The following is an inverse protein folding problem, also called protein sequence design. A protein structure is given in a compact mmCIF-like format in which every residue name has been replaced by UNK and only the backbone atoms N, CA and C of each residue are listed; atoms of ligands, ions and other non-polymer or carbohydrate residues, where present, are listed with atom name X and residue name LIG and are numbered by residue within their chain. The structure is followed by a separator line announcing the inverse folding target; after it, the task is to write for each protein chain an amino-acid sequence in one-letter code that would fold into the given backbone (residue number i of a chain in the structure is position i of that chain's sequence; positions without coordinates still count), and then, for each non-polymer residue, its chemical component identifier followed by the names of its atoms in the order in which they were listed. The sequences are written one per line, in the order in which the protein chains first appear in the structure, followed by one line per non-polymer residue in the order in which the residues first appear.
data_IF_858964914212
#
_entry.id   IF_858964914212
#
_cell.length_a   1.000
_cell.length_b   1.000
_cell.length_c   1.000
_cell.angle_alpha   90.00
_cell.angle_beta   90.00
_cell.angle_gamma   90.00
#
_symmetry.space_group_name_H-M   'P 1'
#
loop_
_entity.id
_entity.type
_entity.pdbx_description
1 polymer ?
#
# COMPACT_ATOMS: atom_id res chain seq x y z
N UNK A 1 -4.35 3.46 -9.49
CA UNK A 1 -3.94 4.46 -10.14
C UNK A 1 -2.67 4.56 -9.03
N UNK A 2 -1.36 4.06 -10.21
CA UNK A 2 0.09 3.54 -9.41
C UNK A 2 0.59 5.16 -10.05
N UNK A 3 1.15 6.44 -8.84
CA UNK A 3 1.87 6.88 -9.57
C UNK A 3 3.04 6.11 -9.12
N UNK A 4 3.90 6.27 -10.32
CA UNK A 4 5.40 6.55 -10.55
C UNK A 4 5.81 7.74 -10.88
N UNK A 5 6.56 7.87 -9.52
CA UNK A 5 7.46 9.57 -9.66
C UNK A 5 8.93 9.03 -10.24
N UNK A 6 9.17 9.22 -11.01
CA UNK A 6 10.69 9.62 -10.90
C UNK A 6 11.40 10.89 -10.95
N UNK A 7 12.03 10.56 -10.07
CA UNK A 7 12.37 12.26 -9.69
C UNK A 7 14.46 11.63 -10.05
N UNK A 8 14.76 12.07 -11.12
CA UNK A 8 16.25 11.74 -10.96
C UNK A 8 17.05 12.98 -10.36
N UNK A 9 17.63 12.48 -9.52
CA UNK A 9 19.29 12.69 -8.93
C UNK A 9 19.50 12.16 -7.54
N UNK A 10 20.05 11.38 -7.36
CA UNK A 10 20.81 11.24 -6.28
C UNK A 10 21.52 9.77 -6.45
N UNK A 11 23.19 10.01 -7.23
CA UNK A 11 24.04 8.61 -7.50
C UNK A 11 23.45 7.69 -6.20
N UNK A 12 23.20 6.78 -7.09
CA UNK A 12 22.25 5.45 -6.66
C UNK A 12 23.20 4.30 -7.39
N UNK A 13 24.54 4.32 -6.87
CA UNK A 13 25.28 2.86 -7.58
C UNK A 13 25.16 1.94 -6.98
N UNK A 14 24.70 1.24 -7.84
CA UNK A 14 25.01 -0.37 -7.73
C UNK A 14 22.91 -0.81 -7.70
N UNK A 15 21.85 -0.57 -8.01
CA UNK A 15 20.64 -0.98 -7.36
C UNK A 15 19.52 -0.86 -8.89
N UNK A 16 19.95 -0.17 -9.81
CA UNK A 16 19.38 -0.11 -11.42
C UNK A 16 18.87 -1.32 -12.14
N UNK A 17 19.29 -2.67 -11.64
CA UNK A 17 18.66 -3.91 -12.38
C UNK A 17 18.49 -4.94 -11.60
N UNK A 18 17.82 -4.87 -9.81
CA UNK A 18 17.91 -5.26 -9.11
C UNK A 18 16.54 -6.80 -8.82
N UNK A 19 16.64 -7.89 -9.20
CA UNK A 19 15.75 -8.71 -9.55
C UNK A 19 15.01 -8.90 -7.82
N UNK A 20 14.15 -8.33 -7.34
CA UNK A 20 13.84 -8.46 -6.21
C UNK A 20 12.96 -10.12 -5.65
N UNK A 21 12.96 -10.69 -4.79
CA UNK A 21 11.86 -11.61 -4.39
C UNK A 21 10.54 -11.04 -3.33
N UNK A 22 9.70 -11.39 -4.17
CA UNK A 22 8.25 -11.65 -3.11
C UNK A 22 8.32 -12.31 -1.80
N UNK A 23 7.76 -12.06 -0.22
CA UNK A 23 7.87 -12.49 0.38
C UNK A 23 6.41 -13.56 0.38
N UNK A 24 6.13 -13.11 -0.56
CA UNK A 24 5.08 -14.19 -0.68
C UNK A 24 5.82 -15.67 -1.65
N UNK A 25 6.61 -15.24 -2.66
CA UNK A 25 7.23 -16.30 -3.65
C UNK A 25 8.16 -16.46 -2.34
N UNK A 26 8.83 -16.27 -1.83
CA UNK A 26 10.10 -16.86 -0.55
C UNK A 26 9.12 -18.20 0.15
N UNK A 27 7.74 -17.74 0.71
CA UNK A 27 6.92 -18.62 1.02
C UNK A 27 6.33 -19.70 0.56
N UNK A 28 6.08 -19.56 -0.53
CA UNK A 28 5.48 -20.54 -1.63
C UNK A 28 6.63 -21.28 -1.96
N UNK A 29 7.56 -21.14 -2.92
CA UNK A 29 8.65 -22.12 -3.23
C UNK A 29 9.79 -22.20 -1.87
N UNK A 30 9.74 -21.96 -1.00
CA UNK A 30 10.47 -22.25 0.19
C UNK A 30 12.15 -23.12 -0.08
N UNK A 31 11.32 -24.53 -0.40
CA UNK A 31 12.19 -25.75 -0.24
C UNK A 31 13.20 -25.51 -1.65
N UNK A 32 12.17 -24.96 -3.06
CA UNK A 32 13.63 -24.82 -4.32
C UNK A 32 14.42 -22.97 -3.93
N UNK A 33 13.86 -22.66 -3.13
CA UNK A 33 15.13 -21.66 -3.08
C UNK A 33 15.81 -21.74 -2.01
N UNK A 34 16.41 -22.72 -1.16
CA UNK A 34 16.57 -23.09 0.12
C UNK A 34 18.57 -23.42 -0.17
N UNK A 35 19.07 -22.76 0.21
CA UNK A 35 20.35 -22.28 -0.05
C UNK A 35 20.66 -21.46 -0.82
N UNK A 36 19.94 -20.99 -1.74
CA UNK A 36 19.60 -20.15 -2.63
C UNK A 36 20.02 -18.38 -2.21
N UNK A 37 21.14 -17.35 -2.95
CA UNK A 37 20.65 -16.14 -2.81
C UNK A 37 19.61 -15.38 -3.10
N UNK A 38 19.00 -15.00 -2.49
CA UNK A 38 17.80 -13.53 -2.63
C UNK A 38 18.37 -12.28 -2.53
N UNK A 39 17.54 -11.67 -3.24
CA UNK A 39 17.21 -10.32 -3.03
C UNK A 39 15.73 -9.70 -2.40
N UNK A 40 15.28 -9.33 -1.33
CA UNK A 40 14.03 -8.97 -0.22
C UNK A 40 14.39 -7.57 -0.33
N UNK A 41 13.33 -6.66 0.00
CA UNK A 41 12.83 -5.22 0.09
C UNK A 41 11.87 -5.58 0.85
N UNK A 42 11.83 -4.28 1.50
CA UNK A 42 10.43 -4.05 2.54
C UNK A 42 10.75 -3.49 4.09
N UNK A 43 9.79 -3.36 5.06
CA UNK A 43 9.94 -2.42 5.91
C UNK A 43 9.75 -3.17 7.32
N UNK A 44 10.31 -2.86 8.21
CA UNK A 44 11.08 -3.39 9.49
C UNK A 44 9.60 -3.39 10.11
N UNK A 45 9.46 -4.38 10.78
CA UNK A 45 8.10 -4.81 11.78
C UNK A 45 8.91 -4.44 13.47
N UNK A 46 9.97 -5.37 13.13
CA UNK A 46 10.27 -5.96 14.26
C UNK A 46 11.92 -6.08 14.29
N UNK A 47 12.85 -5.59 15.04
CA UNK A 47 14.19 -5.34 15.41
C UNK A 47 14.36 -6.27 16.79
N UNK A 48 15.37 -6.98 16.89
CA UNK A 48 15.92 -7.45 18.39
C UNK A 48 17.32 -7.43 18.23
N UNK A 49 18.48 -6.87 18.72
CA UNK A 49 19.51 -6.80 18.85
C UNK A 49 20.23 -8.34 20.12
N UNK A 50 20.96 -8.96 19.33
CA UNK A 50 21.32 -10.09 20.87
C UNK A 50 23.01 -9.94 20.77
N UNK A 51 23.45 -8.39 20.42
CA UNK A 51 25.09 -8.42 20.59
C UNK A 51 25.88 -8.30 19.40
N UNK A 52 25.90 -9.83 18.99
CA UNK A 52 26.54 -10.43 18.26
C UNK A 52 26.08 -11.28 17.00
N UNK A 53 24.24 -11.42 16.72
CA UNK A 53 23.86 -11.23 16.09
C UNK A 53 22.37 -10.84 16.70
N UNK A 54 21.66 -10.48 15.36
CA UNK A 54 19.77 -10.30 15.63
C UNK A 54 19.09 -10.90 14.42
N UNK A 55 17.63 -10.37 14.93
CA UNK A 55 16.21 -10.23 13.89
C UNK A 55 15.64 -9.31 13.28
N UNK A 56 15.50 -9.53 12.51
CA UNK A 56 14.26 -8.40 11.53
C UNK A 56 13.54 -8.97 11.21
N UNK A 57 12.03 -9.06 11.53
CA UNK A 57 10.65 -9.26 11.11
C UNK A 57 10.55 -8.19 9.78
N UNK A 58 10.56 -8.55 8.60
CA UNK A 58 10.45 -7.62 7.30
C UNK A 58 9.11 -8.04 6.53
N UNK A 59 8.40 -6.80 6.04
CA UNK A 59 7.46 -7.25 5.64
C UNK A 59 7.19 -6.42 4.30
N UNK A 60 6.89 -6.68 3.13
CA UNK A 60 6.58 -6.30 1.89
C UNK A 60 5.12 -5.97 1.42
N UNK A 61 4.55 -6.55 2.15
CA UNK A 61 2.95 -6.09 1.79
C UNK A 61 2.92 -7.34 1.02
N UNK A 62 3.88 -7.88 0.40
CA UNK A 62 2.94 -9.42 -0.65
C UNK A 62 2.19 -10.75 -0.52
N UNK A 63 2.01 -10.61 1.33
CA UNK A 63 1.63 -11.47 2.40
C UNK A 63 1.20 -11.20 3.45
N UNK A 64 0.74 -11.67 4.54
CA UNK A 64 0.52 -11.32 5.85
C UNK A 64 1.72 -11.92 6.61
N UNK A 65 2.31 -12.90 6.44
CA UNK A 65 3.49 -13.15 6.97
C UNK A 65 4.64 -12.30 7.17
N UNK A 66 5.62 -12.25 8.22
CA UNK A 66 6.33 -11.46 7.87
C UNK A 66 8.13 -12.33 7.37
N UNK A 67 8.79 -11.81 6.81
CA UNK A 67 9.77 -12.85 6.29
C UNK A 67 11.06 -12.23 7.98
N UNK A 68 11.76 -13.63 8.74
CA UNK A 68 12.65 -13.22 9.30
C UNK A 68 13.94 -13.38 9.06
N UNK A 69 14.92 -12.28 9.38
CA UNK A 69 16.25 -11.92 8.86
C UNK A 69 17.04 -12.24 10.01
N UNK A 70 18.36 -13.02 9.79
CA UNK A 70 19.26 -12.59 10.73
C UNK A 70 20.44 -12.16 10.24
N UNK A 71 20.90 -11.62 11.27
CA UNK A 71 22.69 -10.49 10.58
C UNK A 71 23.38 -11.04 11.66
N UNK A 72 24.44 -10.62 11.25
CA UNK A 72 25.61 -11.24 12.36
C UNK A 72 26.49 -10.40 12.04
N UNK A 73 27.02 -9.83 13.42
CA UNK A 73 28.15 -9.14 13.51
C UNK A 73 29.39 -9.87 12.44
N UNK A 74 30.11 -9.19 12.05
CA UNK A 74 31.13 -9.26 11.11
C UNK A 74 30.59 -9.96 9.60
N UNK A 75 29.45 -10.23 9.44
CA UNK A 75 29.09 -10.77 8.52
C UNK A 75 28.60 -9.15 8.02
N UNK A 76 27.43 -8.61 8.48
CA UNK A 76 27.08 -7.19 7.64
C UNK A 76 27.86 -5.96 8.50
N UNK A 77 28.73 -5.01 7.29
CA UNK A 77 29.27 -4.06 7.41
C UNK A 77 28.68 -2.92 8.83
N UNK A 78 27.43 -3.04 8.68
CA UNK A 78 26.70 -1.82 9.35
C UNK A 78 25.85 -2.53 10.45
N UNK A 79 25.84 -3.29 11.10
CA UNK A 79 25.62 -4.05 12.30
C UNK A 79 24.94 -3.20 12.89
N UNK A 80 25.73 -2.24 13.51
CA UNK A 80 25.21 -1.73 14.37
C UNK A 80 24.46 -0.43 14.59
N UNK A 81 24.47 0.22 13.07
CA UNK A 81 23.31 0.97 12.68
C UNK A 81 22.00 0.37 12.29
N UNK A 82 22.23 -0.89 11.68
CA UNK A 82 20.63 -1.65 11.43
C UNK A 82 20.53 -2.24 13.12
N UNK A 83 20.96 -2.94 13.89
CA UNK A 83 20.36 -3.26 15.52
C UNK A 83 19.92 -2.03 16.10
N UNK A 84 19.92 -0.68 15.74
CA UNK A 84 19.62 0.77 16.25
C UNK A 84 18.08 1.31 15.27
N UNK A 85 17.90 0.77 14.53
CA UNK A 85 16.67 0.98 13.09
C UNK A 85 15.62 1.14 13.98
N UNK A 86 14.67 1.88 13.72
CA UNK A 86 12.95 1.84 14.31
C UNK A 86 12.20 1.28 13.36
N UNK A 87 11.21 0.42 13.97
CA UNK A 87 9.76 -0.21 13.06
C UNK A 87 9.34 0.84 12.09
N UNK A 88 9.25 0.12 10.79
CA UNK A 88 8.71 1.68 10.10
C UNK A 88 9.85 1.66 8.54
N UNK A 89 11.62 1.46 9.14
CA UNK A 89 12.64 1.81 8.21
C UNK A 89 12.44 0.70 7.18
N UNK A 90 12.99 1.27 5.68
CA UNK A 90 12.77 0.40 4.69
C UNK A 90 14.25 0.05 4.37
N UNK A 91 14.58 -1.17 3.78
CA UNK A 91 15.49 -2.12 3.51
C UNK A 91 15.63 -2.89 2.21
N UNK A 92 16.92 -2.77 2.02
CA UNK A 92 17.18 -4.22 1.36
C UNK A 92 17.94 -5.06 1.20
N UNK A 93 17.72 -6.33 1.55
CA UNK A 93 18.56 -7.00 2.18
C UNK A 93 18.66 -8.73 1.07
N UNK A 94 19.93 -8.84 0.90
CA UNK A 94 20.33 -9.83 0.39
C UNK A 94 21.21 -10.75 1.19
N UNK A 95 20.45 -12.17 0.86
CA UNK A 95 20.66 -13.25 1.76
C UNK A 95 20.58 -14.36 1.44
N UNK A 96 20.45 -15.91 2.14
CA UNK A 96 20.70 -17.13 1.85
C UNK A 96 19.48 -17.52 2.50
N UNK A 97 18.49 -17.76 1.68
CA UNK A 97 17.40 -18.45 2.05
C UNK A 97 17.95 -19.54 3.34
N UNK A 98 17.08 -20.23 4.10
CA UNK A 98 17.53 -21.16 5.00
C UNK A 98 16.09 -21.88 5.59
N UNK A 99 15.87 -22.98 5.27
CA UNK A 99 14.60 -23.83 5.70
C UNK A 99 15.14 -24.18 7.71
N UNK A 100 13.64 -23.87 8.26
CA UNK A 100 14.30 -23.76 9.92
C UNK A 100 12.81 -24.69 10.56
N UNK A 101 12.51 -25.79 9.72
CA UNK A 101 11.45 -27.16 10.19
C UNK A 101 11.11 -27.07 11.45
N UNK A 102 11.95 -27.28 12.29
CA UNK A 102 12.47 -27.27 13.79
C UNK A 102 11.80 -25.44 14.76
N UNK A 103 11.60 -24.71 13.86
CA UNK A 103 11.55 -23.34 14.50
C UNK A 103 10.01 -22.76 14.20
N UNK A 104 9.53 -21.34 15.08
CA UNK A 104 8.30 -21.05 14.51
C UNK A 104 7.91 -21.07 13.34
N UNK A 105 9.14 -20.67 12.85
CA UNK A 105 8.61 -20.32 11.23
C UNK A 105 9.41 -21.13 10.72
N UNK A 106 8.91 -21.66 9.32
CA UNK A 106 9.56 -22.43 8.66
C UNK A 106 10.49 -22.31 7.64
N UNK A 107 11.48 -20.98 7.44
CA UNK A 107 12.12 -20.48 7.14
C UNK A 107 12.90 -18.79 7.60
N UNK A 108 14.27 -19.03 7.25
CA UNK A 108 14.85 -17.32 7.42
C UNK A 108 15.92 -17.15 6.59
N UNK A 109 16.41 -15.68 6.12
CA UNK A 109 17.16 -15.19 5.50
C UNK A 109 18.19 -15.07 6.12
N UNK A 110 19.33 -15.74 5.93
CA UNK A 110 20.55 -15.28 6.34
C UNK A 110 21.15 -14.38 5.85
N UNK A 111 21.65 -13.16 6.46
CA UNK A 111 21.34 -11.18 5.67
C UNK A 111 23.18 -11.56 5.27
N UNK A 112 23.50 -11.28 3.92
CA UNK A 112 24.79 -11.16 3.74
C UNK A 112 25.06 -9.84 3.45
N UNK A 113 24.02 -8.86 3.38
CA UNK A 113 24.26 -7.16 3.01
C UNK A 113 22.84 -6.84 3.33
N UNK A 114 22.60 -5.54 4.39
CA UNK A 114 21.48 -5.08 4.10
C UNK A 114 22.30 -3.38 4.03
N UNK A 115 21.42 -3.39 3.45
CA UNK A 115 21.15 -1.53 2.84
C UNK A 115 19.76 -0.93 3.37
N UNK A 116 20.09 0.63 4.27
CA UNK A 116 19.10 1.41 4.43
C UNK A 116 18.92 1.69 3.36
N UNK A 117 17.14 1.85 2.84
CA UNK A 117 16.75 3.02 1.54
C UNK A 117 16.09 3.88 2.25
N UNK A 118 15.41 4.25 3.91
CA UNK A 118 14.62 5.43 4.47
C UNK A 118 15.20 4.58 6.05
N UNK A 119 15.54 5.54 6.54
CA UNK A 119 15.27 5.50 7.96
C UNK A 119 13.81 6.01 8.90
N UNK A 120 13.12 5.07 9.82
CA UNK A 120 11.92 5.41 10.21
C UNK A 120 12.72 6.33 11.63
N UNK A 121 11.68 7.48 12.09
CA UNK A 121 12.04 7.99 13.42
C UNK A 121 11.29 7.49 14.82
N UNK A 122 11.84 7.60 16.21
CA UNK A 122 11.40 7.33 16.79
C UNK A 122 9.45 7.11 16.84
N UNK A 123 8.76 8.40 16.25
CA UNK A 123 7.83 8.84 16.59
C UNK A 123 6.79 8.39 15.31
N UNK A 124 7.63 7.09 14.45
CA UNK A 124 6.82 6.51 13.76
C UNK A 124 5.57 5.94 13.78
N UNK A 125 4.29 6.39 13.64
CA UNK A 125 3.10 6.16 14.42
C UNK A 125 2.45 4.63 14.63
N UNK A 126 2.87 3.52 13.79
CA UNK A 126 2.83 2.23 13.86
C UNK A 126 3.78 1.25 14.65
N UNK A 127 4.05 1.85 16.17
CA UNK A 127 4.51 0.94 17.13
C UNK A 127 4.50 -0.50 16.97
N UNK A 128 5.11 -1.20 18.26
CA UNK A 128 5.08 -3.18 17.84
C UNK A 128 3.63 -2.69 19.18
N UNK A 129 2.64 -2.44 19.09
CA UNK A 129 1.33 -2.26 20.17
C UNK A 129 0.47 -2.48 18.97
N UNK A 130 -0.79 -2.89 19.81
CA UNK A 130 -2.18 -3.14 19.00
C UNK A 130 -2.43 -1.38 19.02
N UNK A 131 -3.39 -1.11 17.51
CA UNK A 131 -3.74 0.32 17.34
C UNK A 131 -5.71 -0.04 17.45
N UNK A 132 -5.90 0.55 17.39
CA UNK A 132 -7.55 0.71 17.54
C UNK A 132 -8.03 0.89 16.03
N UNK A 133 -8.97 0.76 15.56
CA UNK A 133 -9.68 1.34 14.32
C UNK A 133 -9.83 2.79 13.94
N UNK A 134 -10.00 3.36 15.17
CA UNK A 134 -10.56 4.72 15.55
C UNK A 134 -9.00 5.82 15.06
N UNK A 135 -8.04 5.22 15.59
CA UNK A 135 -7.06 5.69 15.18
C UNK A 135 -6.01 5.23 14.26
N UNK A 136 -6.37 4.12 14.00
CA UNK A 136 -5.61 3.76 12.33
C UNK A 136 -6.10 4.55 11.55
N UNK A 137 -7.73 5.13 11.65
CA UNK A 137 -8.64 6.04 10.44
C UNK A 137 -8.11 7.59 10.54
N UNK A 138 -7.31 8.08 11.47
CA UNK A 138 -6.52 8.92 11.71
C UNK A 138 -5.37 9.19 10.89
N UNK A 139 -4.98 7.98 10.52
CA UNK A 139 -3.50 8.03 10.05
C UNK A 139 -3.80 6.97 8.85
N UNK A 140 -4.76 7.79 7.92
CA UNK A 140 -5.49 6.92 6.88
C UNK A 140 -4.21 6.13 5.86
N UNK A 141 -3.39 6.94 5.31
CA UNK A 141 -2.10 6.36 4.93
C UNK A 141 -1.25 5.46 5.27
N UNK A 142 -0.97 5.40 6.42
CA UNK A 142 -0.31 4.29 7.17
C UNK A 142 -0.85 2.66 7.53
N UNK A 143 -2.32 2.90 7.44
CA UNK A 143 -3.48 1.74 7.87
C UNK A 143 -3.43 0.45 7.34
N UNK A 144 -2.83 0.83 5.91
CA UNK A 144 -3.17 -0.69 5.10
C UNK A 144 -1.61 -1.74 5.86
N UNK A 145 -0.13 -0.77 6.49
CA UNK A 145 0.71 -1.84 6.56
C UNK A 145 0.19 -2.33 8.00
N UNK A 146 -1.03 -2.19 8.35
CA UNK A 146 -1.87 -3.16 9.67
C UNK A 146 -2.03 -4.28 9.20
N UNK A 147 -1.67 -5.46 9.91
CA UNK A 147 -2.42 -6.89 9.45
C UNK A 147 -4.27 -6.89 8.97
N UNK A 148 -4.80 -5.90 10.15
CA UNK A 148 -6.31 -5.50 9.69
C UNK A 148 -6.65 -5.13 8.58
N UNK A 149 -5.94 -3.59 8.70
CA UNK A 149 -6.70 -3.00 7.11
C UNK A 149 -6.02 -3.36 5.97
N UNK A 150 -4.75 -4.19 6.17
CA UNK A 150 -4.41 -5.37 4.78
C UNK A 150 -5.19 -6.27 4.80
N UNK A 151 -5.84 -6.96 5.75
CA UNK A 151 -6.98 -8.17 5.17
C UNK A 151 -8.44 -7.00 5.01
N UNK A 152 -8.58 -6.39 5.47
CA UNK A 152 -9.78 -5.67 5.00
C UNK A 152 -9.46 -5.01 3.57
N UNK A 153 -8.47 -4.63 3.05
CA UNK A 153 -8.38 -3.62 1.89
C UNK A 153 -7.99 -5.20 0.19
N UNK A 154 -7.32 -6.17 1.27
CA UNK A 154 -7.62 -7.30 0.03
C UNK A 154 -9.04 -8.08 0.01
N UNK A 155 -9.86 -8.10 0.69
CA UNK A 155 -11.16 -8.87 0.96
C UNK A 155 -12.00 -7.73 -0.29
N UNK A 156 -12.20 -6.26 -0.13
CA UNK A 156 -12.34 -5.34 -0.63
C UNK A 156 -12.30 -5.74 -2.12
N UNK A 157 -11.07 -5.65 -2.43
CA UNK A 157 -10.39 -6.47 -3.84
C UNK A 157 -10.99 -6.67 -4.61
N UNK A 158 -10.61 -8.32 -3.93
CA UNK A 158 -11.28 -9.49 -4.19
C UNK A 158 -12.81 -9.57 -4.50
N UNK A 159 -13.63 -9.43 -3.49
CA UNK A 159 -15.19 -8.81 -3.48
C UNK A 159 -15.74 -8.19 -4.80
N UNK A 160 -15.31 -7.02 -5.08
CA UNK A 160 -14.87 -5.73 -6.44
C UNK A 160 -15.07 -6.79 -7.66
N UNK A 161 -13.99 -7.44 -7.45
CA UNK A 161 -14.14 -8.25 -8.85
C UNK A 161 -14.54 -8.97 -8.70
N UNK A 162 -15.20 -9.89 -7.52
CA UNK A 162 -15.94 -11.19 -7.83
C UNK A 162 -17.51 -10.73 -8.28
N UNK A 163 -18.12 -8.93 -8.05
CA UNK A 163 -19.25 -8.84 -8.61
C UNK A 163 -19.00 -9.12 -10.01
N UNK A 164 -18.01 -8.33 -10.38
CA UNK A 164 -17.83 -8.06 -12.03
C UNK A 164 -17.59 -9.28 -12.83
N UNK A 165 -16.99 -10.44 -12.36
CA UNK A 165 -16.89 -11.80 -12.74
C UNK A 165 -18.27 -12.63 -12.75
N UNK A 166 -18.86 -12.45 -11.38
CA UNK A 166 -20.46 -12.84 -11.12
C UNK A 166 -21.44 -12.59 -12.53
N UNK A 167 -21.00 -11.33 -12.88
CA UNK A 167 -22.61 -10.47 -13.30
C UNK A 167 -21.76 -11.01 -15.20
N UNK A 168 -20.42 -10.99 -15.53
CA UNK A 168 -20.02 -11.16 -16.67
C UNK A 168 -20.81 -12.65 -16.94
N UNK A 169 -20.35 -13.64 -16.46
CA UNK A 169 -20.40 -15.29 -16.42
C UNK A 169 -21.65 -15.61 -16.53
N UNK A 170 -22.27 -14.37 -16.18
CA UNK A 170 -24.14 -14.45 -17.09
C UNK A 170 -24.41 -13.41 -17.99
N UNK A 171 -23.52 -13.33 -18.56
CA UNK A 171 -23.33 -12.58 -20.31
C UNK A 171 -24.44 -11.08 -19.94
N UNK A 172 -24.14 -10.62 -18.93
CA UNK A 172 -24.19 -9.31 -18.55
C UNK A 172 -22.96 -8.55 -19.25
N UNK A 173 -23.54 -6.94 -19.87
CA UNK A 173 -22.45 -6.30 -20.21
C UNK A 173 -21.85 -5.22 -18.84
N UNK A 174 -20.56 -4.87 -18.73
CA UNK A 174 -20.25 -3.76 -17.72
C UNK A 174 -20.65 -2.31 -18.34
N UNK A 175 -21.18 -1.69 -18.37
CA UNK A 175 -21.18 -0.09 -19.11
C UNK A 175 -20.36 0.40 -18.11
N UNK A 176 -19.56 1.10 -17.85
CA UNK A 176 -19.21 2.41 -16.89
C UNK A 176 -19.61 3.56 -17.67
N UNK A 177 -21.11 4.14 -16.98
CA UNK A 177 -21.98 5.15 -16.66
C UNK A 177 -21.06 6.44 -16.30
N UNK A 178 -21.58 7.79 -16.63
CA UNK A 178 -21.22 8.74 -16.17
C UNK A 178 -21.41 8.87 -14.90
N UNK A 179 -20.23 8.95 -14.17
CA UNK A 179 -21.16 9.66 -12.26
C UNK A 179 -21.46 11.03 -11.73
N UNK A 180 -21.10 11.53 -13.36
CA UNK A 180 -21.46 13.37 -13.07
C UNK A 180 -22.43 13.30 -14.17
N UNK A 181 -23.97 13.76 -13.83
CA UNK A 181 -25.13 14.03 -14.49
C UNK A 181 -25.31 15.56 -14.20
N UNK A 182 -26.11 15.83 -15.43
CA UNK A 182 -27.35 17.21 -15.64
C UNK A 182 -28.47 16.85 -15.29
N UNK A 183 -29.06 15.25 -15.37
CA UNK A 183 -30.18 14.87 -15.21
C UNK A 183 -30.13 14.03 -13.59
N UNK A 184 -31.50 14.40 -13.54
CA UNK A 184 -32.11 13.50 -12.52
C UNK A 184 -33.30 12.55 -12.59
N UNK A 185 -32.66 11.43 -12.70
CA UNK A 185 -33.71 10.10 -13.08
C UNK A 185 -34.57 9.18 -12.39
N UNK A 186 -34.77 10.02 -10.73
CA UNK A 186 -35.36 9.61 -9.96
C UNK A 186 -36.07 10.31 -9.31
N UNK A 187 -36.14 11.89 -9.53
CA UNK A 187 -36.89 12.91 -8.84
C UNK A 187 -36.48 12.78 -7.34
N UNK A 188 -35.27 12.39 -7.24
CA UNK A 188 -34.79 11.50 -5.45
C UNK A 188 -34.39 13.19 -4.62
N UNK A 189 -34.42 14.35 -5.30
CA UNK A 189 -34.18 15.53 -4.89
C UNK A 189 -33.09 16.19 -4.55
N UNK A 190 -32.31 14.98 -3.77
CA UNK A 190 -31.02 15.36 -3.40
C UNK A 190 -29.74 15.03 -3.61
N UNK A 191 -28.86 15.20 -4.86
CA UNK A 191 -28.23 14.93 -5.25
C UNK A 191 -27.20 15.92 -4.85
N UNK A 192 -25.32 15.41 -4.43
CA UNK A 192 -24.53 16.57 -4.21
C UNK A 192 -24.42 16.70 -5.65
N UNK A 193 -24.19 18.52 -5.76
CA UNK A 193 -23.65 19.09 -6.14
C UNK A 193 -22.34 18.94 -6.98
N UNK A 194 -21.82 18.94 -8.31
CA UNK A 194 -20.62 19.26 -8.79
C UNK A 194 -20.13 20.45 -9.15
N UNK A 195 -19.71 21.19 -8.85
CA UNK A 195 -19.09 22.61 -9.46
C UNK A 195 -17.84 23.10 -9.12
N UNK A 196 -17.53 24.18 -10.36
CA UNK A 196 -15.94 24.37 -10.03
C UNK A 196 -15.90 26.24 -9.82
N UNK A 197 -17.54 26.66 -9.03
CA UNK A 197 -18.02 27.38 -8.90
C UNK A 197 -17.49 28.23 -7.08
N UNK A 198 -16.93 29.31 -7.12
CA UNK A 198 -16.87 30.24 -5.57
C UNK A 198 -18.49 29.69 -5.07
N UNK A 199 -18.54 29.24 -3.62
CA UNK A 199 -19.69 28.74 -2.96
C UNK A 199 -19.69 30.31 -2.61
N UNK A 200 -18.75 30.81 -2.11
CA UNK A 200 -19.00 32.01 -1.47
C UNK A 200 -19.49 33.09 -2.22
N UNK A 201 -19.00 32.97 -3.43
CA UNK A 201 -18.95 34.17 -4.14
C UNK A 201 -19.18 34.02 -5.89
N UNK A 202 -20.33 33.15 -6.25
CA UNK A 202 -20.47 32.80 -7.51
C UNK A 202 -21.32 33.47 -8.53
N UNK A 203 -20.55 33.57 -9.53
CA UNK A 203 -21.21 33.97 -10.93
C UNK A 203 -23.23 34.45 -10.47
N UNK A 204 -23.65 35.55 -10.70
CA UNK A 204 -25.34 35.13 -11.02
C UNK A 204 -26.05 35.90 -12.41
N UNK A 205 -26.93 35.30 -12.41
CA UNK A 205 -27.78 36.20 -13.41
C UNK A 205 -28.56 36.96 -13.42
N UNK A 206 -28.98 37.84 -14.52
CA UNK A 206 -29.82 38.73 -14.13
C UNK A 206 -30.72 39.01 -13.21
N UNK A 207 -31.51 37.86 -12.60
CA UNK A 207 -32.12 37.74 -11.72
C UNK A 207 -32.11 36.97 -10.68
N UNK A 208 -30.54 37.01 -10.32
CA UNK A 208 -29.84 36.68 -9.17
C UNK A 208 -29.47 35.11 -8.88
N UNK A 209 -29.74 34.42 -9.95
CA UNK A 209 -30.04 33.14 -9.63
C UNK A 209 -28.22 32.77 -9.71
N UNK A 210 -27.52 31.53 -9.48
CA UNK A 210 -26.28 31.25 -9.82
C UNK A 210 -26.47 30.68 -11.19
N UNK A 211 -25.14 31.53 -12.32
CA UNK A 211 -25.24 31.38 -13.46
C UNK A 211 -24.19 30.16 -13.65
N UNK A 212 -24.28 29.18 -13.95
CA UNK A 212 -23.94 27.73 -14.08
C UNK A 212 -23.28 27.99 -15.33
N UNK A 213 -23.62 28.62 -16.84
CA UNK A 213 -23.34 28.44 -17.74
C UNK A 213 -21.76 28.71 -17.94
N UNK A 214 -21.27 29.66 -16.48
CA UNK A 214 -19.51 29.56 -16.25
C UNK A 214 -18.89 28.36 -15.86
N UNK A 215 -19.72 27.51 -14.92
CA UNK A 215 -19.55 26.51 -14.48
C UNK A 215 -18.43 25.51 -15.75
N UNK A 216 -17.97 24.21 -15.18
CA UNK A 216 -17.35 23.80 -16.11
C UNK A 216 -17.83 22.88 -16.84
N UNK A 217 -19.24 22.40 -16.63
CA UNK A 217 -19.38 21.74 -17.72
C UNK A 217 -20.97 22.55 -18.63
N UNK A 218 -21.03 24.08 -18.13
CA UNK A 218 -21.81 25.02 -18.67
C UNK A 218 -23.29 24.82 -18.45
N UNK A 219 -23.67 23.80 -17.31
CA UNK A 219 -24.62 23.43 -16.88
C UNK A 219 -24.69 23.08 -15.45
N UNK A 220 -25.81 23.07 -14.57
CA UNK A 220 -25.91 22.32 -13.12
C UNK A 220 -25.95 21.34 -13.61
N UNK A 221 -25.07 20.65 -12.64
CA UNK A 221 -24.36 18.71 -12.37
C UNK A 221 -23.82 18.59 -11.38
N UNK A 222 -24.26 16.97 -10.53
CA UNK A 222 -24.68 16.30 -9.50
C UNK A 222 -24.09 15.20 -10.07
N UNK A 223 -23.00 14.79 -8.74
CA UNK A 223 -23.29 13.22 -8.75
C UNK A 223 -24.44 11.89 -8.92
N UNK A 224 -24.72 11.40 -9.90
CA UNK A 224 -25.56 10.56 -10.04
C UNK A 224 -26.14 9.73 -9.14
N UNK A 225 -27.26 9.31 -9.09
CA UNK A 225 -28.10 8.46 -7.91
C UNK A 225 -28.22 6.98 -8.87
N UNK A 226 -28.28 6.95 -10.22
CA UNK A 226 -28.13 5.58 -10.91
C UNK A 226 -27.99 6.30 -12.69
N UNK A 227 -27.63 4.67 -13.09
CA UNK A 227 -27.47 5.05 -14.64
C UNK A 227 -28.16 4.60 -15.32
N UNK A 228 -29.18 4.59 -14.86
CA UNK A 228 -30.68 4.57 -15.81
C UNK A 228 -31.18 5.39 -17.13
N UNK A 229 -30.28 6.46 -17.14
CA UNK A 229 -30.44 7.17 -18.06
C UNK A 229 -29.14 7.76 -18.88
N UNK A 230 -28.18 6.51 -19.14
CA UNK A 230 -26.78 6.57 -19.69
C UNK A 230 -26.56 5.77 -20.81
#
# INVERSE_FOLDING_TARGET
MFLYFDEPNAEKKGFDNMKRTEIAAVYADGEALSGQEITVCGWVRTIRDMKTFGFIELNDGSCFKNLQVVFEDGTVDNYREIAKLNVGSSLIVRGTVKLTPEAKQPLELTALNIAVEGPSTPEYPLQKKRHTVEYLRTIAHLRPRTNLFSAVFRVRSVAAMAVHEFFQERGFVYVHTPLITASDCEGAGEMFRVTTLDAKNPPLTEDGAVDFSQDFFGKKTSLTVSGQLN
#
